data_IF_787953105521
#
_entry.id   IF_787953105521
#
_cell.length_a   1.000
_cell.length_b   1.000
_cell.length_c   1.000
_cell.angle_alpha   90.00
_cell.angle_beta   90.00
_cell.angle_gamma   90.00
#
_symmetry.space_group_name_H-M   'P 1'
#
loop_
_entity.id
_entity.type
_entity.pdbx_description
1 polymer ?
#
# COMPACT_ATOMS: atom_id res chain seq x y z
N UNK A 1 5.74 19.88 -0.81
CA UNK A 1 4.72 19.30 -1.83
C UNK A 1 3.98 17.86 -0.84
N UNK A 2 3.02 18.03 -0.87
CA UNK A 2 2.08 16.57 -0.35
C UNK A 2 2.23 15.44 -1.29
N UNK A 3 2.40 14.14 -1.12
CA UNK A 3 2.38 13.37 -2.27
C UNK A 3 2.04 11.65 -1.17
N UNK A 4 0.84 11.59 -1.97
CA UNK A 4 0.74 10.29 -1.60
C UNK A 4 -1.11 9.60 -1.75
N UNK A 5 -1.38 8.76 -1.20
CA UNK A 5 -2.50 7.66 -1.92
C UNK A 5 -3.68 7.33 -0.24
N UNK A 6 -4.99 7.24 -0.74
CA UNK A 6 -5.51 6.79 -0.13
C UNK A 6 -6.52 5.44 -0.62
N UNK A 7 -7.01 4.51 0.20
CA UNK A 7 -7.95 3.70 -0.58
C UNK A 7 -8.60 2.93 0.72
N UNK A 8 -10.47 2.67 0.12
CA UNK A 8 -11.13 2.02 1.04
C UNK A 8 -11.88 1.69 0.41
N UNK A 9 -11.72 0.13 0.03
CA UNK A 9 -12.06 -1.17 -1.38
C UNK A 9 -12.77 -2.35 -0.50
N UNK A 10 -12.74 -2.30 0.73
CA UNK A 10 -13.53 -3.24 1.75
C UNK A 10 -15.30 -2.72 1.70
N UNK A 11 -15.65 -2.54 0.48
CA UNK A 11 -17.24 -2.25 0.50
C UNK A 11 -18.22 -3.66 0.04
N UNK A 12 -19.28 -3.89 -0.62
CA UNK A 12 -19.41 -4.92 -0.71
C UNK A 12 -19.31 -4.70 -2.50
N UNK A 13 -19.05 -3.70 -2.71
CA UNK A 13 -19.08 -3.82 -4.56
C UNK A 13 -17.16 -4.34 -4.67
N UNK A 14 -16.54 -3.63 -3.88
CA UNK A 14 -15.02 -3.99 -4.14
C UNK A 14 -14.97 -5.59 -3.99
N UNK A 15 -15.31 -6.06 -2.75
CA UNK A 15 -15.48 -7.79 -2.42
C UNK A 15 -15.98 -8.13 -3.34
N UNK A 16 -17.27 -7.54 -3.90
CA UNK A 16 -17.51 -8.26 -5.03
C UNK A 16 -17.07 -8.48 -6.29
N UNK A 17 -16.56 -7.42 -6.66
CA UNK A 17 -15.62 -7.07 -8.07
C UNK A 17 -14.39 -8.02 -8.10
N UNK A 18 -13.76 -8.01 -6.98
CA UNK A 18 -12.26 -8.51 -7.19
C UNK A 18 -12.73 -10.23 -6.97
N UNK A 19 -13.59 -10.28 -5.97
CA UNK A 19 -13.86 -11.77 -5.72
C UNK A 19 -14.41 -12.54 -7.42
N UNK A 20 -14.95 -11.75 -7.96
CA UNK A 20 -15.38 -12.18 -9.65
C UNK A 20 -14.38 -12.06 -10.30
N UNK A 21 -13.59 -11.47 -10.14
CA UNK A 21 -11.74 -11.34 -10.99
C UNK A 21 -11.06 -12.54 -10.36
N UNK A 22 -11.19 -13.37 -9.62
CA UNK A 22 -10.33 -14.31 -8.66
C UNK A 22 -9.29 -13.77 -7.92
N UNK A 23 -9.26 -12.01 -7.77
CA UNK A 23 -7.82 -12.07 -7.20
C UNK A 23 -7.79 -11.65 -6.11
N UNK A 24 -9.21 -12.63 -5.07
CA UNK A 24 -9.08 -12.23 -3.59
C UNK A 24 -8.96 -13.58 -3.35
N UNK A 25 -7.90 -13.48 -1.93
CA UNK A 25 -7.64 -15.00 -0.97
C UNK A 25 -8.99 -15.69 -0.70
N UNK A 26 -9.24 -17.45 -0.79
CA UNK A 26 -10.23 -17.89 -0.72
C UNK A 26 -10.27 -18.60 0.38
N UNK A 27 -8.99 -18.48 1.16
CA UNK A 27 -8.34 -19.28 2.87
C UNK A 27 -9.00 -18.74 3.74
N UNK A 28 -10.77 -18.95 3.80
CA UNK A 28 -11.57 -18.04 5.03
C UNK A 28 -11.18 -19.38 5.90
N UNK A 29 -10.55 -20.37 6.32
CA UNK A 29 -10.62 -21.13 7.23
C UNK A 29 -9.51 -21.02 8.23
N UNK A 30 -8.31 -20.10 7.78
CA UNK A 30 -7.07 -19.39 8.10
C UNK A 30 -6.71 -18.13 8.12
N UNK A 31 -7.48 -17.21 8.23
CA UNK A 31 -7.33 -15.84 7.92
C UNK A 31 -6.48 -15.15 7.71
N UNK A 32 -6.05 -15.04 9.52
CA UNK A 32 -4.73 -14.57 9.93
C UNK A 32 -3.27 -14.96 8.68
N UNK A 33 -3.53 -16.41 8.32
CA UNK A 33 -2.29 -16.49 7.02
C UNK A 33 -2.68 -16.47 5.58
N UNK A 34 -4.03 -16.14 5.48
CA UNK A 34 -4.49 -15.80 3.92
C UNK A 34 -3.26 -14.93 3.31
N UNK A 35 -2.69 -13.76 3.92
CA UNK A 35 -1.89 -12.51 3.03
C UNK A 35 -0.66 -13.69 3.48
N UNK A 36 -0.41 -13.75 1.55
CA UNK A 36 1.18 -15.07 1.75
C UNK A 36 1.75 -14.59 0.22
N UNK A 37 2.62 -13.29 0.55
CA UNK A 37 3.16 -13.00 -0.49
C UNK A 37 4.66 -13.95 -0.86
N UNK A 38 4.18 -14.36 -2.20
CA UNK A 38 5.58 -15.51 -2.73
C UNK A 38 5.78 -16.75 -2.12
N UNK A 39 4.80 -17.38 -1.32
CA UNK A 39 4.35 -18.59 -1.20
C UNK A 39 4.06 -19.54 -2.13
N UNK A 40 3.90 -20.78 -2.66
CA UNK A 40 3.48 -21.80 -3.36
C UNK A 40 2.22 -21.86 -3.38
N UNK A 41 1.93 -21.60 -2.29
CA UNK A 41 0.18 -22.13 -2.29
C UNK A 41 -0.55 -20.84 -1.66
N UNK A 42 0.04 -19.54 -2.69
CA UNK A 42 -1.04 -18.46 -2.46
C UNK A 42 -2.05 -18.64 -3.75
N UNK A 43 -3.13 -17.80 -2.74
CA UNK A 43 -4.02 -17.79 -3.66
C UNK A 43 -5.16 -16.46 -3.86
N UNK A 44 -4.28 -15.53 -4.05
CA UNK A 44 -4.85 -14.41 -3.91
C UNK A 44 -4.66 -13.36 -3.19
N UNK A 45 -4.48 -11.60 -3.27
CA UNK A 45 -4.07 -11.03 -2.61
C UNK A 45 -5.48 -10.81 -1.09
N UNK A 46 -5.15 -10.55 -0.13
CA UNK A 46 -5.95 -9.92 1.22
C UNK A 46 -6.28 -8.37 0.99
N UNK A 47 -7.54 -8.33 0.57
CA UNK A 47 -8.10 -6.68 0.50
C UNK A 47 -7.93 -6.15 1.82
N UNK A 48 -7.20 -4.82 1.77
CA UNK A 48 -7.01 -3.84 2.97
C UNK A 48 -7.69 -2.25 2.45
N UNK A 49 -7.49 -1.86 3.75
CA UNK A 49 -8.15 -0.56 3.16
C UNK A 49 -6.67 0.59 4.19
N UNK A 50 -6.40 1.58 3.75
CA UNK A 50 -5.80 2.53 4.44
C UNK A 50 -5.11 4.01 3.82
N UNK A 51 -4.09 4.59 4.25
CA UNK A 51 -3.73 5.56 3.71
C UNK A 51 -2.36 6.20 3.94
N UNK A 52 -1.58 6.55 3.24
CA UNK A 52 -0.33 7.34 3.21
C UNK A 52 0.51 8.76 2.73
N UNK A 53 0.71 9.32 3.48
CA UNK A 53 1.25 11.00 2.80
C UNK A 53 2.62 10.83 3.43
N UNK A 54 3.65 11.60 2.52
CA UNK A 54 4.86 11.96 2.39
C UNK A 54 4.82 13.15 1.99
N UNK A 55 5.68 14.54 3.03
CA UNK A 55 6.17 15.63 2.67
C UNK A 55 7.62 15.42 2.12
N UNK A 56 7.32 16.17 1.02
CA UNK A 56 8.08 15.81 0.08
C UNK A 56 9.17 17.59 -0.26
N UNK A 57 10.15 17.68 -0.27
CA UNK A 57 11.08 18.99 -0.17
C UNK A 57 12.54 18.72 -0.96
N UNK A 58 12.53 19.94 -1.73
CA UNK A 58 13.77 20.22 -2.39
C UNK A 58 14.93 20.11 -0.94
N UNK A 59 15.83 19.15 -1.57
CA UNK A 59 16.98 18.78 -0.54
C UNK A 59 17.88 19.96 0.29
N UNK A 60 18.09 20.89 -0.80
CA UNK A 60 18.73 22.09 -0.41
C UNK A 60 17.69 22.96 1.08
N UNK A 61 16.86 23.15 0.64
CA UNK A 61 15.62 23.56 1.24
C UNK A 61 15.51 23.06 2.65
N UNK A 62 14.86 21.65 2.20
CA UNK A 62 15.21 20.88 3.63
C UNK A 62 16.54 20.91 4.38
N UNK A 63 17.84 20.96 3.97
CA UNK A 63 19.08 20.82 4.73
C UNK A 63 18.94 21.97 5.40
N UNK A 64 18.53 23.40 4.61
CA UNK A 64 19.15 24.70 5.06
C UNK A 64 18.23 24.70 6.34
N UNK A 65 16.85 24.34 6.57
CA UNK A 65 16.33 24.33 7.70
C UNK A 65 16.58 23.35 8.61
N UNK A 66 17.20 22.42 8.69
CA UNK A 66 17.48 21.45 9.28
C UNK A 66 16.58 20.40 9.97
N UNK A 67 15.99 19.96 8.73
CA UNK A 67 14.91 18.42 8.02
C UNK A 67 15.35 17.52 9.41
N UNK A 68 14.77 16.63 9.22
CA UNK A 68 14.76 15.58 9.90
C UNK A 68 14.79 14.48 8.52
N UNK A 69 15.82 14.13 7.85
CA UNK A 69 15.65 13.40 6.79
C UNK A 69 14.89 11.68 7.06
N UNK A 70 14.09 11.22 6.62
CA UNK A 70 13.38 9.95 6.26
C UNK A 70 13.88 9.25 5.28
N UNK A 71 14.04 9.57 3.84
CA UNK A 71 15.05 9.34 3.13
C UNK A 71 15.00 10.26 1.88
N UNK A 72 15.78 9.78 0.83
CA UNK A 72 16.29 10.40 0.16
C UNK A 72 15.85 10.11 -1.86
N UNK A 73 14.93 10.65 -2.49
CA UNK A 73 14.59 10.10 -3.56
C UNK A 73 15.50 10.70 -4.26
N UNK A 74 15.97 9.37 -4.81
CA UNK A 74 16.88 9.72 -6.29
C UNK A 74 16.76 10.02 -7.69
N UNK A 75 15.64 10.04 -7.97
CA UNK A 75 14.59 9.93 -9.27
C UNK A 75 14.59 11.49 -9.91
N UNK A 76 15.38 12.81 -9.29
CA UNK A 76 15.50 13.98 -10.13
C UNK A 76 17.04 14.06 -9.99
N UNK A 77 18.25 13.42 -10.63
CA UNK A 77 19.17 13.77 -11.34
C UNK A 77 18.91 14.00 -12.91
#
# INVERSE_FOLDING_TARGET
MLAGGAEKASTPLGVGGFGAARALSTRNDNPQAASRPWDKDRDGFVLGDGAGIMVLEEYEHAKKRGAKFMLKSLVLA
#
